data_IF_963490889457
#
_entry.id   IF_963490889457
#
_cell.length_a   1.000
_cell.length_b   1.000
_cell.length_c   1.000
_cell.angle_alpha   90.00
_cell.angle_beta   90.00
_cell.angle_gamma   90.00
#
_symmetry.space_group_name_H-M   'P 1'
#
loop_
_entity.id
_entity.type
_entity.pdbx_description
1 polymer ?
#
# COMPACT_ATOMS: atom_id res chain seq x y z
N UNK A 1 -3.40 16.67 -15.38
CA UNK A 1 -3.70 15.43 -15.71
C UNK A 1 -4.47 14.58 -14.55
N UNK A 2 -5.71 14.49 -15.04
CA UNK A 2 -6.58 14.04 -14.10
C UNK A 2 -5.85 12.20 -12.94
N UNK A 3 -5.79 13.16 -11.68
CA UNK A 3 -5.44 11.85 -11.15
C UNK A 3 -7.23 11.66 -10.61
N UNK A 4 -7.76 10.48 -11.27
CA UNK A 4 -9.02 10.41 -11.18
C UNK A 4 -9.14 10.01 -9.59
N UNK A 5 -10.61 10.78 -9.18
CA UNK A 5 -11.12 10.52 -7.58
C UNK A 5 -11.53 9.75 -7.16
N UNK A 6 -11.31 8.24 -8.17
CA UNK A 6 -12.00 6.69 -7.84
C UNK A 6 -10.62 5.94 -8.56
N UNK A 7 -9.33 6.51 -8.09
CA UNK A 7 -8.28 4.78 -8.17
C UNK A 7 -8.10 4.54 -7.33
N UNK A 8 -9.09 3.29 -6.95
CA UNK A 8 -9.03 2.37 -6.05
C UNK A 8 -7.61 1.41 -6.13
N UNK A 9 -7.05 1.89 -5.03
CA UNK A 9 -5.71 1.31 -4.98
C UNK A 9 -5.37 -0.13 -4.34
N UNK A 10 -5.02 -1.45 -5.09
CA UNK A 10 -5.21 -2.43 -4.53
C UNK A 10 -4.06 -2.91 -3.20
N UNK A 11 -4.51 -3.94 -2.42
CA UNK A 11 -3.25 -4.10 -1.26
C UNK A 11 -3.81 -5.57 -1.60
N UNK A 12 -2.40 -6.87 -1.28
CA UNK A 12 -2.48 -7.72 -1.49
C UNK A 12 -2.40 -8.69 -0.46
N UNK A 13 -2.11 -9.79 -0.37
CA UNK A 13 -2.08 -10.59 0.67
C UNK A 13 -0.29 -10.86 0.99
N UNK A 14 0.42 -11.29 0.20
CA UNK A 14 2.04 -10.97 -0.02
C UNK A 14 2.71 -10.21 -1.08
N UNK A 15 3.55 -9.60 -0.55
CA UNK A 15 4.32 -8.64 -1.67
C UNK A 15 4.57 -9.25 -3.17
N UNK A 16 3.52 -9.50 -3.61
CA UNK A 16 4.13 -9.98 -5.32
C UNK A 16 2.17 -9.64 -5.62
N UNK A 17 2.68 -9.17 -6.60
CA UNK A 17 1.07 -8.57 -7.62
C UNK A 17 0.70 -9.45 -8.41
N UNK A 18 1.41 -10.60 -8.58
CA UNK A 18 0.35 -11.94 -8.77
C UNK A 18 -0.34 -12.60 -7.03
N UNK A 19 -0.50 -12.08 -6.37
CA UNK A 19 -0.71 -12.78 -4.65
C UNK A 19 -2.34 -12.17 -4.82
N UNK A 20 -2.99 -12.47 -4.46
CA UNK A 20 -4.26 -12.51 -4.54
C UNK A 20 -4.70 -10.92 -3.64
N UNK A 21 -5.78 -9.84 -3.97
CA UNK A 21 -6.29 -8.82 -3.76
C UNK A 21 -7.42 -9.13 -2.37
N UNK A 22 -6.59 -8.72 -1.21
CA UNK A 22 -6.76 -8.93 0.40
C UNK A 22 -8.31 -7.06 0.00
N UNK A 23 -7.91 -6.48 -0.24
CA UNK A 23 -8.76 -5.73 0.03
C UNK A 23 -8.36 -4.17 -0.98
N UNK A 24 -8.91 -2.86 -1.38
CA UNK A 24 -8.94 -1.93 -1.71
C UNK A 24 -9.21 -0.50 -1.21
N UNK A 25 -8.34 0.45 -1.80
CA UNK A 25 -8.55 1.44 -0.67
C UNK A 25 -8.27 2.80 -1.06
N UNK A 26 -8.89 3.67 -1.10
CA UNK A 26 -9.61 4.77 -1.60
C UNK A 26 -8.54 5.92 -1.57
N UNK A 27 -8.09 7.05 -2.39
CA UNK A 27 -7.35 8.33 -2.24
C UNK A 27 -7.20 8.79 -0.89
N UNK A 28 -6.25 9.02 -0.20
CA UNK A 28 -6.13 9.49 0.78
C UNK A 28 -6.55 8.55 2.00
N UNK A 29 -6.74 7.55 1.95
CA UNK A 29 -6.56 6.48 3.76
C UNK A 29 -5.46 6.63 4.16
N UNK A 30 -5.71 6.70 5.59
CA UNK A 30 -4.65 6.62 6.58
C UNK A 30 -4.56 5.45 6.84
N UNK A 31 -3.38 5.11 6.70
CA UNK A 31 -3.10 3.67 7.42
C UNK A 31 -1.45 4.03 7.98
N UNK A 32 -1.77 2.64 8.79
CA UNK A 32 0.15 2.65 9.94
C UNK A 32 0.45 1.80 8.48
N UNK A 33 2.00 2.01 8.29
CA UNK A 33 2.90 1.08 7.93
C UNK A 33 4.05 0.26 9.16
N UNK A 34 3.87 -0.90 8.56
CA UNK A 34 4.34 -1.94 9.50
C UNK A 34 5.89 -2.72 9.49
N UNK A 35 5.98 -2.47 7.61
CA UNK A 35 7.02 -2.97 7.49
C UNK A 35 7.33 -2.78 5.68
N UNK A 36 8.36 -2.63 5.49
CA UNK A 36 8.83 -1.91 4.26
C UNK A 36 10.51 -2.57 3.39
N UNK A 37 9.63 -3.49 2.62
CA UNK A 37 11.08 -4.05 2.24
C UNK A 37 11.65 -3.55 0.65
N UNK A 38 11.99 -2.39 0.39
CA UNK A 38 12.18 -1.59 -0.52
C UNK A 38 11.76 -1.31 -1.84
N UNK A 39 10.43 -2.58 -1.57
CA UNK A 39 9.28 -2.33 -2.78
C UNK A 39 8.13 -2.75 -2.86
N UNK A 40 8.24 -3.56 -1.80
CA UNK A 40 7.01 -3.80 -0.67
C UNK A 40 6.61 -3.03 0.36
N UNK A 41 5.17 -2.55 1.05
CA UNK A 41 5.01 -2.05 2.30
C UNK A 41 3.69 -2.48 3.07
N UNK A 42 3.82 -3.24 3.96
CA UNK A 42 2.88 -3.63 4.31
C UNK A 42 2.00 -2.47 5.58
N UNK A 43 0.86 -2.44 4.99
CA UNK A 43 0.27 -1.30 5.61
C UNK A 43 -1.01 -2.19 6.08
N UNK A 44 -1.49 -1.47 7.47
CA UNK A 44 -3.06 -1.88 8.68
C UNK A 44 -3.42 -0.74 8.90
N UNK A 45 -4.85 -0.83 8.20
CA UNK A 45 -6.00 0.22 9.07
C UNK A 45 -6.51 -0.80 9.86
N UNK A 46 -7.78 -0.03 10.11
CA UNK A 46 -9.34 -0.47 10.98
C UNK A 46 -9.80 -1.93 10.96
N UNK A 47 -9.53 -1.72 9.19
CA UNK A 47 -10.36 -2.85 8.21
C UNK A 47 -9.44 -3.48 6.97
N UNK A 48 -8.49 -3.32 7.20
CA UNK A 48 -7.78 -4.22 6.33
C UNK A 48 -6.00 -3.96 6.78
N UNK A 49 -5.84 -4.86 6.05
CA UNK A 49 -4.05 -5.50 6.19
C UNK A 49 -3.64 -6.06 4.70
N UNK A 50 -1.96 -5.52 4.55
CA UNK A 50 -1.96 -6.19 2.99
C UNK A 50 -0.83 -5.25 2.85
N UNK A 51 -0.04 -5.63 1.60
CA UNK A 51 0.92 -5.47 1.25
C UNK A 51 0.51 -4.38 -0.42
N UNK A 52 1.13 -3.19 -0.18
CA UNK A 52 1.24 -2.43 -1.51
C UNK A 52 2.43 -1.96 -1.75
N UNK A 53 2.50 -1.86 -3.18
CA UNK A 53 3.93 -1.42 -3.82
C UNK A 53 4.40 0.04 -2.84
N UNK A 54 5.14 0.65 -2.55
CA UNK A 54 5.96 1.46 -1.71
C UNK A 54 5.77 2.73 -3.21
N UNK A 55 6.05 3.11 -4.25
CA UNK A 55 6.17 3.67 -5.03
C UNK A 55 4.22 4.49 -5.16
N UNK A 56 3.30 3.81 -4.39
CA UNK A 56 1.49 4.05 -4.11
C UNK A 56 1.40 4.81 -2.69
N UNK A 57 2.55 4.72 -2.14
CA UNK A 57 2.12 5.66 -0.58
C UNK A 57 2.89 7.28 -0.67
N UNK A 58 2.25 7.74 -0.13
CA UNK A 58 2.39 8.98 0.39
C UNK A 58 3.10 8.70 2.12
N UNK A 59 4.05 9.32 1.93
CA UNK A 59 5.13 9.25 3.07
C UNK A 59 6.08 8.02 3.39
N UNK A 60 6.02 7.33 2.53
CA UNK A 60 7.28 6.40 2.57
C UNK A 60 8.03 6.72 1.67
N UNK A 61 9.55 7.35 2.03
CA UNK A 61 10.62 7.53 0.96
C UNK A 61 11.03 6.26 0.07
N UNK A 62 11.71 6.63 -1.12
CA UNK A 62 12.22 5.22 -2.10
C UNK A 62 13.01 4.87 -1.01
N UNK A 63 13.20 3.26 -1.28
CA UNK A 63 14.28 2.88 -0.30
C UNK A 63 14.00 2.91 0.93
N UNK A 64 12.91 3.48 1.92
CA UNK A 64 13.12 3.47 3.20
C UNK A 64 12.87 1.85 3.34
N UNK A 65 13.52 1.69 4.69
CA UNK A 65 12.94 0.21 4.92
C UNK A 65 12.58 0.66 6.41
N UNK A 66 11.81 0.64 6.92
CA UNK A 66 11.29 -0.38 8.42
C UNK A 66 11.50 -1.34 8.97
N UNK A 67 12.18 -1.31 9.95
CA UNK A 67 12.32 -2.57 10.86
C UNK A 67 10.89 -2.49 11.98
#
# INVERSE_FOLDING_TARGET
TLKAKDELVPIYNNPDAASPVVAQLENGVLGTLKVCNGAWCRIAGNNFDGWIRQERLWGAYPNEKLD
#
